data_IF_427423618005
#
_entry.id   IF_427423618005
#
_cell.length_a   1.000
_cell.length_b   1.000
_cell.length_c   1.000
_cell.angle_alpha   90.00
_cell.angle_beta   90.00
_cell.angle_gamma   90.00
#
_symmetry.space_group_name_H-M   'P 1'
#
loop_
_entity.id
_entity.type
_entity.pdbx_description
1 polymer ?
#
# COMPACT_ATOMS: atom_id res chain seq x y z
N UNK A 1 -13.79 -26.08 -4.12
CA UNK A 1 -14.06 -25.23 -5.39
C UNK A 1 -13.46 -24.03 -5.03
N UNK A 2 -12.32 -23.67 -4.93
CA UNK A 2 -11.78 -22.35 -4.34
C UNK A 2 -12.62 -21.35 -5.34
N UNK A 3 -13.39 -20.37 -4.86
CA UNK A 3 -13.71 -19.26 -5.42
C UNK A 3 -12.60 -18.55 -4.92
N UNK A 4 -11.73 -18.09 -6.54
CA UNK A 4 -10.80 -17.42 -6.28
C UNK A 4 -11.14 -15.91 -5.76
N UNK A 5 -10.41 -15.41 -5.13
CA UNK A 5 -10.90 -14.03 -4.23
C UNK A 5 -11.15 -13.00 -5.33
N UNK A 6 -12.22 -12.65 -5.29
CA UNK A 6 -11.69 -11.29 -6.38
C UNK A 6 -10.90 -10.07 -5.59
N UNK A 7 -10.62 -9.56 -6.79
CA UNK A 7 -9.57 -8.03 -5.58
C UNK A 7 -10.85 -7.54 -5.08
N UNK A 8 -10.53 -7.03 -4.16
CA UNK A 8 -11.47 -6.41 -3.29
C UNK A 8 -10.23 -5.56 -2.10
N UNK A 9 -9.32 -5.37 -2.11
CA UNK A 9 -8.82 -4.63 -1.74
C UNK A 9 -7.49 -3.58 -2.75
N UNK A 10 -7.86 -2.49 -2.78
CA UNK A 10 -7.02 -1.42 -4.02
C UNK A 10 -6.33 -1.15 -2.54
N UNK A 11 -4.91 -0.98 -3.14
CA UNK A 11 -4.21 0.14 -2.67
C UNK A 11 -3.50 1.20 -3.54
N UNK A 12 -3.40 2.33 -3.29
CA UNK A 12 -3.32 3.61 -3.55
C UNK A 12 -2.04 4.05 -2.96
N UNK A 13 -0.92 4.41 -3.89
CA UNK A 13 0.04 5.42 -3.40
C UNK A 13 0.82 6.48 -4.76
N UNK A 14 0.00 7.34 -4.79
CA UNK A 14 0.51 8.90 -5.66
C UNK A 14 1.79 8.92 -5.53
N UNK A 15 2.29 8.78 -6.79
CA UNK A 15 4.07 9.79 -7.11
C UNK A 15 3.78 10.36 -5.89
N UNK A 16 5.39 9.70 -5.60
CA UNK A 16 6.10 11.01 -4.65
C UNK A 16 6.35 12.10 -5.10
N UNK A 17 6.80 12.72 -6.06
CA UNK A 17 7.17 13.60 -6.87
C UNK A 17 9.00 13.33 -6.96
N UNK A 18 9.61 14.33 -6.95
CA UNK A 18 10.57 14.01 -7.71
C UNK A 18 11.75 13.99 -6.74
N UNK A 19 11.71 14.25 -5.49
CA UNK A 19 12.89 13.94 -4.42
C UNK A 19 13.24 12.39 -4.48
N UNK A 20 11.71 11.58 -4.93
CA UNK A 20 12.34 10.33 -4.40
C UNK A 20 12.33 9.10 -5.98
N UNK A 21 12.22 9.77 -7.06
CA UNK A 21 12.44 9.43 -7.86
C UNK A 21 13.07 7.53 -8.48
N UNK A 22 13.93 7.27 -7.52
CA UNK A 22 15.00 6.36 -7.36
C UNK A 22 14.41 5.69 -6.16
N UNK A 23 13.70 6.25 -5.32
CA UNK A 23 13.47 5.08 -4.36
C UNK A 23 12.45 3.65 -4.68
N UNK A 24 13.24 2.92 -3.85
CA UNK A 24 12.59 1.06 -3.80
C UNK A 24 11.36 1.60 -3.07
N UNK A 25 10.11 1.24 -3.29
CA UNK A 25 9.27 0.62 -2.79
C UNK A 25 8.78 -0.42 -2.56
N UNK A 26 8.52 -1.54 -1.76
CA UNK A 26 8.19 -2.37 -1.00
C UNK A 26 6.70 -2.63 -0.25
N UNK A 27 5.75 -3.07 -1.38
CA UNK A 27 4.79 -3.25 -0.28
C UNK A 27 3.88 -4.50 -0.03
N UNK A 28 3.80 -5.22 1.54
CA UNK A 28 3.41 -6.33 1.26
C UNK A 28 2.13 -6.60 2.13
N UNK A 29 1.03 -7.42 1.85
CA UNK A 29 -0.06 -7.81 2.74
C UNK A 29 0.04 -9.03 3.20
N UNK A 30 -0.07 -9.35 4.16
CA UNK A 30 0.18 -10.34 5.14
C UNK A 30 1.38 -10.96 5.38
N UNK A 31 2.21 -10.47 5.01
CA UNK A 31 3.89 -10.84 4.81
C UNK A 31 4.11 -11.25 3.33
N UNK A 32 3.31 -11.45 2.34
CA UNK A 32 3.45 -11.90 1.05
C UNK A 32 4.03 -10.33 0.00
N UNK A 33 4.56 -10.20 -0.32
CA UNK A 33 5.10 -9.07 -1.16
C UNK A 33 4.04 -8.62 -2.42
N UNK A 34 3.58 -7.62 -2.69
CA UNK A 34 2.32 -7.58 -3.97
C UNK A 34 2.81 -6.82 -4.52
N UNK A 35 4.54 -6.09 -3.90
CA UNK A 35 5.18 -4.81 -4.99
C UNK A 35 6.01 -4.82 -4.68
N UNK A 36 7.06 -4.75 -5.43
CA UNK A 36 8.56 -4.25 -5.00
C UNK A 36 9.02 -4.01 -6.23
N UNK A 37 9.44 -2.13 -6.08
CA UNK A 37 9.48 -1.60 -7.52
C UNK A 37 9.84 -0.07 -6.82
N UNK A 38 10.38 0.49 -8.31
CA UNK A 38 10.60 1.88 -8.36
C UNK A 38 9.13 2.88 -7.91
N UNK A 39 9.08 3.63 -6.56
CA UNK A 39 8.11 4.43 -6.27
C UNK A 39 7.90 5.59 -7.58
N UNK A 40 8.93 6.03 -8.32
CA UNK A 40 8.85 7.27 -8.99
C UNK A 40 7.38 7.21 -9.87
N UNK A 41 6.86 6.25 -9.92
CA UNK A 41 5.50 6.59 -10.61
C UNK A 41 4.16 6.62 -9.51
N UNK A 42 4.85 5.96 -8.75
CA UNK A 42 3.97 5.67 -7.45
C UNK A 42 3.05 4.66 -7.76
N UNK A 43 1.83 3.92 -7.44
CA UNK A 43 1.26 2.51 -6.99
C UNK A 43 -0.07 2.50 -7.26
N UNK A 44 -0.48 1.70 -7.96
CA UNK A 44 -2.19 1.47 -7.62
C UNK A 44 -2.33 -0.53 -8.06
N UNK A 45 -2.48 -1.07 -7.32
CA UNK A 45 -2.69 -2.07 -6.88
C UNK A 45 -4.45 -2.39 -6.68
N UNK A 46 -4.85 -3.98 -7.49
CA UNK A 46 -5.87 -4.66 -6.98
C UNK A 46 -5.27 -5.54 -6.52
N UNK A 47 -5.56 -6.28 -5.04
CA UNK A 47 -4.77 -7.04 -4.41
C UNK A 47 -6.28 -7.99 -3.83
N UNK A 48 -6.06 -9.09 -4.21
CA UNK A 48 -7.29 -10.44 -4.10
C UNK A 48 -7.06 -10.88 -2.31
N UNK A 49 -8.12 -10.52 -1.37
CA UNK A 49 -7.55 -11.13 -0.44
C UNK A 49 -9.33 -11.66 -0.13
N UNK A 50 -8.87 -12.24 1.57
CA UNK A 50 -10.17 -13.01 1.67
C UNK A 50 -11.03 -11.48 2.77
N UNK A 51 -12.51 -11.77 3.13
CA UNK A 51 -12.76 -11.03 4.31
C UNK A 51 -12.14 -11.34 5.48
N UNK A 52 -11.79 -10.34 5.95
CA UNK A 52 -10.82 -10.31 7.39
C UNK A 52 -10.44 -9.04 7.48
N UNK A 53 -9.38 -9.10 8.54
CA UNK A 53 -8.16 -8.07 8.84
C UNK A 53 -6.85 -8.66 8.09
N UNK A 54 -6.10 -7.57 7.61
CA UNK A 54 -5.35 -7.41 6.74
C UNK A 54 -3.95 -6.63 7.10
N UNK A 55 -3.07 -7.26 7.39
CA UNK A 55 -2.11 -6.25 7.96
C UNK A 55 -1.04 -5.87 6.42
N UNK A 56 -1.23 -4.47 6.24
CA UNK A 56 -0.39 -4.13 4.97
C UNK A 56 0.98 -3.30 5.58
N UNK A 57 2.06 -3.63 5.27
CA UNK A 57 3.35 -3.02 5.45
C UNK A 57 3.91 -2.40 4.65
N UNK A 58 3.98 -0.92 4.16
CA UNK A 58 4.81 -0.23 3.37
C UNK A 58 6.12 0.22 3.66
N UNK A 59 7.06 -0.37 2.80
CA UNK A 59 8.44 0.48 3.12
C UNK A 59 8.82 1.14 1.44
N UNK A 60 9.92 1.90 2.17
CA UNK A 60 10.22 3.09 1.19
C UNK A 60 12.11 3.25 1.87
N UNK A 61 12.48 2.52 0.44
CA UNK A 61 14.17 2.75 0.65
C UNK A 61 14.92 3.62 -0.20
N UNK A 62 15.85 4.76 0.31
CA UNK A 62 16.59 5.76 -0.27
C UNK A 62 17.35 5.64 0.40
N UNK A 63 18.78 5.67 -0.43
CA UNK A 63 20.20 5.78 -0.23
C UNK A 63 20.40 4.94 0.80
N UNK A 64 19.94 3.94 1.63
CA UNK A 64 20.02 2.93 2.67
C UNK A 64 19.18 3.50 3.94
N UNK A 65 18.47 4.48 3.73
CA UNK A 65 17.44 4.56 4.66
C UNK A 65 16.26 4.24 4.03
N UNK A 66 16.10 3.71 5.24
CA UNK A 66 14.79 2.64 5.37
C UNK A 66 13.54 3.58 6.13
N UNK A 67 12.32 3.15 5.36
CA UNK A 67 11.38 3.72 6.26
C UNK A 67 10.12 2.76 5.95
N UNK A 68 9.20 2.59 7.05
CA UNK A 68 7.98 1.57 7.26
C UNK A 68 7.31 2.30 7.60
N UNK A 69 6.21 1.58 7.65
CA UNK A 69 4.81 1.95 7.91
C UNK A 69 3.75 0.56 7.90
N UNK A 70 2.95 0.41 8.88
CA UNK A 70 2.01 -0.96 9.08
C UNK A 70 1.01 -0.51 9.24
N UNK A 71 -0.13 -0.74 8.32
CA UNK A 71 -1.75 -0.46 8.30
C UNK A 71 -2.72 -1.88 8.60
N UNK A 72 -3.61 -2.08 9.53
CA UNK A 72 -4.29 -2.86 9.88
C UNK A 72 -5.41 -2.47 8.70
N UNK A 73 -6.04 -3.44 7.98
CA UNK A 73 -7.12 -3.35 7.08
C UNK A 73 -8.12 -3.79 7.16
N UNK A 74 -9.73 -3.66 7.72
CA UNK A 74 -10.64 -4.96 7.39
C UNK A 74 -11.11 -4.56 6.32
N UNK A 75 -11.29 -6.05 5.49
CA UNK A 75 -12.19 -6.28 4.31
C UNK A 75 -13.48 -6.66 4.50
N UNK A 76 -14.83 -6.33 4.39
CA UNK A 76 -16.43 -6.92 4.29
C UNK A 76 -16.35 -7.81 3.35
N UNK A 77 -16.89 -9.08 3.78
CA UNK A 77 -17.54 -9.74 2.47
C UNK A 77 -18.46 -9.06 1.18
N UNK A 78 -17.99 -8.70 0.15
CA UNK A 78 -18.64 -8.66 -0.76
C UNK A 78 -18.38 -7.01 -1.20
N UNK A 79 -17.61 -6.55 -0.23
CA UNK A 79 -17.04 -5.16 -0.70
C UNK A 79 -15.73 -4.55 -1.07
N UNK A 80 -15.04 -3.66 -1.99
CA UNK A 80 -13.52 -3.28 -1.83
C UNK A 80 -13.69 -2.25 -0.92
N UNK A 81 -12.59 -2.41 -0.63
CA UNK A 81 -11.76 -1.40 0.33
C UNK A 81 -10.66 -0.76 -0.24
N UNK A 82 -10.43 0.43 -0.60
CA UNK A 82 -9.22 1.21 -0.92
C UNK A 82 -8.19 1.72 0.19
N UNK A 83 -7.24 1.40 0.13
CA UNK A 83 -6.34 1.74 1.31
C UNK A 83 -5.13 2.99 0.52
N UNK A 84 -6.08 4.32 0.59
CA UNK A 84 -5.30 5.47 -0.20
C UNK A 84 -3.81 6.12 0.88
N UNK A 85 -2.62 5.45 0.33
CA UNK A 85 -1.25 6.07 0.65
C UNK A 85 -1.02 7.56 0.30
N UNK A 86 -0.51 7.88 1.50
CA UNK A 86 0.78 9.41 0.88
C UNK A 86 1.38 9.68 1.91
N UNK A 87 2.48 10.17 1.22
CA UNK A 87 4.06 11.14 1.28
C UNK A 87 4.08 12.20 2.20
N UNK A 88 4.37 12.40 3.14
CA UNK A 88 4.44 13.57 3.47
C UNK A 88 6.11 14.25 3.04
N UNK A 89 6.04 15.45 2.21
CA UNK A 89 7.45 15.64 1.83
C UNK A 89 8.39 16.52 2.94
N UNK A 90 7.16 17.52 3.32
CA UNK A 90 7.52 18.32 4.41
C UNK A 90 8.55 17.71 5.48
N UNK A 91 7.81 16.08 6.24
CA UNK A 91 7.92 15.61 7.34
C UNK A 91 9.05 14.47 6.88
N UNK A 92 9.72 14.86 5.34
CA UNK A 92 10.00 13.62 4.75
C UNK A 92 9.36 11.76 5.25
N UNK A 93 8.01 11.74 5.35
CA UNK A 93 7.87 10.95 6.06
C UNK A 93 6.32 10.15 5.38
N UNK A 94 5.92 9.04 5.78
CA UNK A 94 4.39 9.05 5.51
C UNK A 94 3.30 9.79 5.83
N UNK A 95 2.54 10.14 5.41
CA UNK A 95 1.32 10.86 5.49
C UNK A 95 0.93 10.53 6.46
N UNK A 96 0.45 10.88 7.95
CA UNK A 96 0.03 10.88 9.41
C UNK A 96 -1.73 10.03 9.26
N UNK A 97 -2.28 9.76 8.25
CA UNK A 97 -3.06 8.68 8.30
C UNK A 97 -3.21 8.22 6.72
N UNK A 98 -3.71 7.33 6.26
CA UNK A 98 -4.16 6.51 5.12
C UNK A 98 -5.51 6.51 5.58
N UNK A 99 -6.02 7.10 4.36
CA UNK A 99 -7.49 6.86 3.86
C UNK A 99 -7.53 6.00 3.63
N UNK A 100 -9.04 5.09 4.66
CA UNK A 100 -9.75 4.13 3.80
C UNK A 100 -11.05 4.59 3.50
N UNK A 101 -11.72 3.85 2.31
CA UNK A 101 -12.33 4.12 1.35
C UNK A 101 -13.25 2.84 1.11
N UNK A 102 -14.49 2.63 2.01
CA UNK A 102 -15.27 1.07 1.36
C UNK A 102 -15.86 1.45 0.13
N UNK A 103 -16.48 0.82 -0.97
CA UNK A 103 -17.10 0.76 -1.87
C UNK A 103 -17.73 -0.99 -1.63
#
# INVERSE_FOLDING_TARGET
MDRGLAPNLRIAFPPPGFFLADARLVITVDGASVYDGSFKQGVDLLVPVAPGVHAVETLIDVGGITRRRHYSVTVSPGRGVTLALAYSRFWGNFASKPKLVEH
#
